data_IF_658623602789
#
_entry.id   IF_658623602789
#
_cell.length_a   1.000
_cell.length_b   1.000
_cell.length_c   1.000
_cell.angle_alpha   90.00
_cell.angle_beta   90.00
_cell.angle_gamma   90.00
#
_symmetry.space_group_name_H-M   'P 1'
#
loop_
_entity.id
_entity.type
_entity.pdbx_description
1 polymer ?
#
# COMPACT_ATOMS: atom_id res chain seq x y z
N UNK A 1 -25.72 -33.18 9.38
CA UNK A 1 -25.02 -34.15 8.58
C UNK A 1 -25.53 -33.65 7.19
N UNK A 2 -24.58 -33.92 5.83
CA UNK A 2 -25.11 -34.02 4.67
C UNK A 2 -25.27 -35.69 4.44
N UNK A 3 -26.57 -35.05 3.38
CA UNK A 3 -27.51 -36.62 2.80
C UNK A 3 -26.35 -37.22 1.81
N UNK A 4 -26.80 -38.11 1.79
CA UNK A 4 -25.78 -39.14 0.73
C UNK A 4 -25.87 -39.13 -0.68
N UNK A 5 -26.82 -37.81 -0.88
CA UNK A 5 -26.86 -37.60 -2.15
C UNK A 5 -26.52 -36.07 -2.68
N UNK A 6 -26.42 -35.14 -1.47
CA UNK A 6 -25.71 -33.77 -1.78
C UNK A 6 -24.04 -34.01 -1.71
N UNK A 7 -23.62 -35.47 -0.99
CA UNK A 7 -22.41 -35.61 -0.98
C UNK A 7 -22.02 -35.86 -2.43
N UNK A 8 -22.98 -37.05 -2.90
CA UNK A 8 -22.76 -37.38 -4.23
C UNK A 8 -22.54 -36.19 -5.54
N UNK A 9 -23.70 -35.42 -4.95
CA UNK A 9 -23.79 -33.97 -6.24
C UNK A 9 -22.49 -33.51 -5.97
N UNK A 10 -21.87 -33.12 -4.98
CA UNK A 10 -20.83 -32.02 -4.35
C UNK A 10 -19.43 -33.25 -5.46
N UNK A 11 -19.52 -34.74 -5.29
CA UNK A 11 -18.19 -35.13 -5.83
C UNK A 11 -18.77 -35.24 -7.45
N UNK A 12 -19.64 -35.42 -8.16
CA UNK A 12 -20.35 -35.38 -9.42
C UNK A 12 -20.03 -34.10 -9.96
N UNK A 13 -19.88 -33.15 -9.10
CA UNK A 13 -20.04 -31.48 -9.99
C UNK A 13 -18.12 -31.32 -10.09
N UNK A 14 -17.35 -31.65 -8.74
CA UNK A 14 -16.31 -31.48 -9.00
C UNK A 14 -15.40 -32.03 -9.96
N UNK A 15 -15.92 -33.52 -10.39
CA UNK A 15 -15.27 -34.78 -11.17
C UNK A 15 -15.65 -33.94 -12.53
N UNK A 16 -16.59 -33.27 -12.56
CA UNK A 16 -17.24 -32.81 -13.87
C UNK A 16 -16.13 -31.70 -14.13
N UNK A 17 -15.93 -30.85 -13.53
CA UNK A 17 -14.94 -29.55 -13.14
C UNK A 17 -13.35 -29.85 -13.59
N UNK A 18 -13.35 -31.14 -12.60
CA UNK A 18 -11.63 -31.71 -12.97
C UNK A 18 -11.12 -32.48 -14.04
N UNK A 19 -12.42 -33.08 -14.96
CA UNK A 19 -12.22 -34.10 -15.84
C UNK A 19 -10.68 -33.42 -17.14
N UNK A 20 -11.17 -31.65 -17.50
CA UNK A 20 -9.66 -31.30 -18.03
C UNK A 20 -8.45 -31.71 -17.81
N UNK A 21 -7.94 -31.89 -16.84
CA UNK A 21 -6.95 -32.27 -15.83
C UNK A 21 -6.86 -33.21 -15.87
N UNK A 22 -7.53 -34.09 -15.41
CA UNK A 22 -7.59 -35.62 -15.04
C UNK A 22 -7.33 -36.02 -16.48
N UNK A 23 -7.70 -35.56 -17.65
CA UNK A 23 -7.34 -35.79 -19.42
C UNK A 23 -5.78 -35.99 -19.68
N UNK A 24 -5.60 -34.25 -19.03
CA UNK A 24 -4.23 -33.85 -19.11
C UNK A 24 -3.33 -34.69 -18.52
N UNK A 25 -3.71 -35.24 -17.12
CA UNK A 25 -2.98 -35.97 -16.47
C UNK A 25 -2.73 -37.44 -17.34
N UNK A 26 -3.80 -37.87 -17.75
CA UNK A 26 -3.49 -39.74 -18.28
C UNK A 26 -2.88 -39.00 -19.63
N UNK A 27 -2.88 -38.13 -20.27
CA UNK A 27 -2.19 -37.93 -21.39
C UNK A 27 -0.40 -37.37 -21.32
N UNK A 28 -0.21 -36.47 -20.76
CA UNK A 28 0.68 -35.68 -20.55
C UNK A 28 1.69 -35.72 -18.72
N UNK A 29 0.80 -36.68 -17.95
CA UNK A 29 1.20 -37.09 -16.76
C UNK A 29 1.03 -35.37 -16.03
N UNK A 30 1.92 -35.46 -14.57
CA UNK A 30 1.81 -34.93 -13.94
C UNK A 30 2.29 -33.07 -14.17
N UNK A 31 3.27 -33.23 -14.85
CA UNK A 31 4.20 -32.18 -15.41
C UNK A 31 3.39 -31.59 -16.50
N UNK A 32 2.42 -31.85 -17.06
CA UNK A 32 1.39 -31.51 -18.00
C UNK A 32 0.16 -31.00 -17.76
N UNK A 33 -0.19 -31.42 -15.92
CA UNK A 33 -1.46 -30.99 -15.58
C UNK A 33 -0.71 -28.96 -15.31
N UNK A 34 0.43 -29.24 -14.46
CA UNK A 34 0.88 -28.44 -13.66
C UNK A 34 1.20 -27.20 -14.78
N UNK A 35 1.75 -27.60 -15.70
CA UNK A 35 1.67 -26.53 -17.04
C UNK A 35 1.02 -26.01 -18.07
N UNK A 36 -0.52 -26.54 -18.02
CA UNK A 36 -1.96 -26.32 -18.16
C UNK A 36 -2.31 -25.39 -17.29
N UNK A 37 -2.22 -25.28 -15.95
CA UNK A 37 -2.26 -24.45 -14.82
C UNK A 37 -1.22 -23.21 -14.69
N UNK A 38 0.03 -23.48 -15.72
CA UNK A 38 0.82 -22.15 -15.23
C UNK A 38 0.41 -21.30 -17.09
N UNK A 39 -0.18 -21.91 -17.62
CA UNK A 39 -0.78 -21.64 -19.26
C UNK A 39 -1.81 -20.70 -19.10
N UNK A 40 -3.03 -21.25 -18.13
CA UNK A 40 -4.30 -20.54 -17.49
C UNK A 40 -3.96 -19.28 -16.76
N UNK A 41 -3.02 -19.26 -15.97
CA UNK A 41 -2.49 -17.92 -15.17
C UNK A 41 -1.76 -17.02 -16.18
N UNK A 42 -1.04 -17.64 -17.46
CA UNK A 42 -0.83 -16.49 -18.32
C UNK A 42 -1.85 -15.94 -19.40
N UNK A 43 -2.91 -16.78 -19.56
CA UNK A 43 -3.69 -16.49 -20.21
C UNK A 43 -4.74 -15.36 -19.70
N UNK A 44 -4.16 -15.95 -18.31
CA UNK A 44 -5.50 -14.71 -17.82
C UNK A 44 -5.11 -13.66 -16.80
N UNK A 45 -3.63 -13.39 -17.33
CA UNK A 45 -2.78 -12.24 -16.93
C UNK A 45 -3.05 -11.57 -17.83
N UNK A 46 -2.41 -11.98 -19.42
CA UNK A 46 -2.95 -11.49 -20.66
C UNK A 46 -4.26 -10.76 -21.22
N UNK A 47 -5.05 -11.01 -20.38
CA UNK A 47 -7.05 -10.76 -20.66
C UNK A 47 -7.17 -9.46 -19.97
N UNK A 48 -6.42 -8.70 -20.47
CA UNK A 48 -6.42 -7.17 -20.27
C UNK A 48 -8.21 -6.55 -19.89
N UNK A 49 -8.78 -7.36 -21.01
CA UNK A 49 -10.32 -6.62 -21.26
C UNK A 49 -11.36 -7.61 -20.51
N UNK A 50 -10.87 -8.55 -19.45
CA UNK A 50 -11.87 -8.85 -18.79
C UNK A 50 -13.12 -8.11 -18.02
N UNK A 51 -14.15 -7.99 -18.28
CA UNK A 51 -15.20 -6.98 -17.57
C UNK A 51 -15.97 -7.92 -16.20
N UNK A 52 -15.08 -9.02 -16.50
CA UNK A 52 -15.59 -10.10 -14.74
C UNK A 52 -14.76 -10.00 -13.94
N UNK A 53 -15.30 -10.38 -12.30
CA UNK A 53 -14.58 -9.59 -11.25
C UNK A 53 -13.34 -10.09 -11.59
N UNK A 54 -12.44 -9.59 -11.25
CA UNK A 54 -10.98 -9.34 -11.38
C UNK A 54 -10.64 -10.37 -10.75
N UNK A 55 -9.62 -11.19 -12.26
CA UNK A 55 -8.52 -12.22 -11.81
C UNK A 55 -7.67 -12.16 -10.46
N UNK A 56 -6.71 -12.59 -9.31
CA UNK A 56 -6.10 -12.39 -9.06
C UNK A 56 -5.18 -13.46 -9.22
N UNK A 57 -4.22 -12.87 -9.83
CA UNK A 57 -3.35 -14.41 -10.28
C UNK A 57 -2.50 -14.47 -9.51
N UNK A 58 -2.50 -14.24 -8.43
CA UNK A 58 -1.83 -14.31 -6.56
C UNK A 58 -2.67 -15.92 -6.10
N UNK A 59 -4.01 -15.39 -6.47
CA UNK A 59 -4.99 -16.60 -5.52
C UNK A 59 -4.94 -18.18 -6.09
N UNK A 60 -4.60 -18.63 -7.00
CA UNK A 60 -4.06 -19.86 -7.42
C UNK A 60 -3.58 -21.05 -6.47
N UNK A 61 -4.36 -22.19 -6.01
CA UNK A 61 -3.40 -22.96 -5.19
C UNK A 61 -2.09 -23.47 -5.42
N UNK A 62 -1.54 -23.03 -6.99
CA UNK A 62 -0.15 -23.66 -7.11
C UNK A 62 0.58 -22.51 -6.72
N UNK A 63 0.17 -21.17 -7.04
CA UNK A 63 0.82 -19.95 -6.57
C UNK A 63 1.25 -20.15 -5.19
N UNK A 64 0.30 -20.33 -4.12
CA UNK A 64 0.27 -19.99 -2.92
C UNK A 64 0.98 -21.52 -2.39
N UNK A 65 0.89 -22.35 -3.11
CA UNK A 65 1.76 -23.92 -2.69
C UNK A 65 3.85 -23.43 -3.05
N UNK A 66 3.73 -22.58 -4.38
CA UNK A 66 5.54 -22.41 -5.06
C UNK A 66 5.65 -21.46 -4.48
N UNK A 67 5.06 -20.32 -4.64
CA UNK A 67 5.54 -18.90 -4.18
C UNK A 67 4.85 -18.35 -2.63
N UNK A 68 5.42 -18.74 -1.94
CA UNK A 68 5.03 -18.31 -0.71
C UNK A 68 5.93 -17.21 -0.31
N UNK A 69 7.24 -17.55 -0.56
CA UNK A 69 8.05 -16.56 -0.50
C UNK A 69 7.98 -15.30 -1.17
N UNK A 70 7.76 -15.20 -2.22
CA UNK A 70 7.75 -14.42 -3.42
C UNK A 70 6.15 -13.27 -3.30
N UNK A 71 5.40 -14.21 -2.82
CA UNK A 71 3.94 -13.25 -2.60
C UNK A 71 4.12 -12.82 -1.11
N UNK A 72 5.11 -13.03 -0.18
CA UNK A 72 5.62 -12.25 0.82
C UNK A 72 6.10 -10.94 0.08
N UNK A 73 7.23 -11.07 -0.36
CA UNK A 73 7.64 -10.09 -0.81
C UNK A 73 6.74 -8.89 -1.84
N UNK A 74 5.89 -9.39 -2.59
CA UNK A 74 4.92 -8.57 -3.43
C UNK A 74 3.75 -8.20 -2.10
N UNK A 75 3.28 -8.88 -1.57
CA UNK A 75 2.65 -7.92 -0.35
C UNK A 75 3.21 -6.94 0.27
N UNK A 76 4.34 -7.60 0.69
CA UNK A 76 5.41 -6.37 1.95
C UNK A 76 5.55 -4.98 0.77
N UNK A 77 6.13 -5.34 -0.65
CA UNK A 77 6.39 -4.05 -1.50
C UNK A 77 5.17 -3.10 -1.33
N UNK A 78 4.04 -3.71 -1.38
CA UNK A 78 2.38 -3.43 -1.59
C UNK A 78 2.19 -2.40 -0.25
N UNK A 79 2.37 -3.02 0.86
CA UNK A 79 2.30 -2.45 2.09
C UNK A 79 3.22 -1.13 2.43
N UNK A 80 4.43 -1.31 1.93
CA UNK A 80 5.29 0.17 1.57
C UNK A 80 5.16 0.64 1.13
N UNK A 81 4.62 0.49 -0.32
CA UNK A 81 3.71 1.65 -1.37
C UNK A 81 2.82 2.42 -0.60
N UNK A 82 1.94 1.16 0.17
CA UNK A 82 0.56 1.74 0.65
C UNK A 82 1.07 3.03 2.20
N UNK A 83 1.93 2.47 2.60
CA UNK A 83 2.49 3.60 4.06
C UNK A 83 2.96 4.61 3.41
N UNK A 84 4.35 4.93 2.02
CA UNK A 84 4.86 5.56 1.49
C UNK A 84 3.92 7.13 1.04
N UNK A 85 2.77 6.02 0.40
CA UNK A 85 1.61 7.06 -0.12
C UNK A 85 0.33 7.94 1.18
N UNK A 86 0.54 7.07 2.19
CA UNK A 86 -0.20 7.77 3.17
C UNK A 86 0.71 8.83 3.81
N UNK A 87 2.21 8.69 4.20
CA UNK A 87 2.91 9.21 4.54
C UNK A 87 3.24 10.38 3.79
N UNK A 88 3.42 10.49 2.15
CA UNK A 88 3.15 11.64 1.64
C UNK A 88 1.78 11.76 1.69
N UNK A 89 0.45 11.44 1.85
CA UNK A 89 -0.88 12.39 2.05
C UNK A 89 -1.04 13.12 3.54
N UNK A 90 -0.16 12.96 4.54
CA UNK A 90 -0.07 13.26 5.99
C UNK A 90 0.97 14.92 5.82
N UNK A 91 2.21 14.28 4.80
CA UNK A 91 2.94 15.37 4.84
C UNK A 91 2.10 16.17 3.73
N UNK A 92 1.15 16.41 3.04
CA UNK A 92 0.41 17.38 2.46
C UNK A 92 -0.33 18.08 3.22
N UNK A 93 -0.85 17.30 4.41
CA UNK A 93 -1.71 17.68 5.12
C UNK A 93 -1.08 18.64 6.12
N UNK A 94 0.17 18.28 6.75
CA UNK A 94 0.95 19.05 7.46
C UNK A 94 1.23 20.50 7.04
N UNK A 95 1.40 20.86 5.97
CA UNK A 95 1.95 21.73 4.71
C UNK A 95 0.87 22.32 3.84
N UNK A 96 -0.60 22.22 4.13
CA UNK A 96 -1.65 22.94 3.93
C UNK A 96 -1.68 24.51 5.07
N UNK A 97 -2.41 25.08 4.06
CA UNK A 97 -3.01 26.17 4.92
C UNK A 97 -4.51 26.07 5.89
N UNK A 98 -3.92 26.59 6.93
CA UNK A 98 -5.30 26.45 8.56
C UNK A 98 -6.50 26.82 7.35
N UNK A 99 -6.74 27.78 6.41
CA UNK A 99 -7.72 28.57 6.52
C UNK A 99 -8.32 27.42 5.15
N UNK A 100 -7.89 26.76 4.78
CA UNK A 100 -8.87 25.94 3.51
C UNK A 100 -9.97 25.27 3.65
N UNK A 101 -11.15 25.01 3.01
CA UNK A 101 -11.99 24.24 3.08
C UNK A 101 -11.51 22.67 2.58
N UNK A 102 -12.47 21.71 2.21
CA UNK A 102 -12.28 20.42 2.61
C UNK A 102 -11.82 20.49 0.64
N UNK A 103 -12.61 21.02 0.42
CA UNK A 103 -12.69 21.19 -1.27
C UNK A 103 -11.14 22.12 -2.40
N UNK A 104 -10.92 22.62 -1.51
CA UNK A 104 -9.59 23.15 -2.10
C UNK A 104 -8.29 22.50 -1.10
N UNK A 105 -8.63 21.82 0.01
CA UNK A 105 -7.60 20.90 0.19
C UNK A 105 -6.83 20.01 -0.45
N UNK A 106 -8.25 19.33 -1.03
CA UNK A 106 -8.15 18.48 -2.30
C UNK A 106 -7.34 18.94 -3.53
N UNK A 107 -7.06 20.17 -3.49
CA UNK A 107 -6.37 20.65 -5.02
C UNK A 107 -5.60 21.72 -4.37
N UNK A 108 -5.04 21.83 -3.56
CA UNK A 108 -3.85 22.16 -3.12
C UNK A 108 -3.09 21.64 -3.49
N UNK A 109 -1.74 21.90 -3.39
CA UNK A 109 0.07 20.79 -3.59
C UNK A 109 0.91 21.93 -3.02
N UNK A 110 0.93 21.51 -1.51
CA UNK A 110 1.45 22.42 -0.95
C UNK A 110 3.08 22.24 -1.37
N UNK A 111 3.93 21.58 -1.91
CA UNK A 111 5.08 21.31 -2.19
C UNK A 111 5.60 22.02 -3.30
N UNK A 112 4.47 22.03 -4.58
CA UNK A 112 4.56 23.13 -5.45
C UNK A 112 4.81 24.54 -5.28
N UNK A 113 3.73 25.09 -4.29
CA UNK A 113 3.70 26.32 -3.42
C UNK A 113 5.16 26.78 -2.67
N UNK A 114 5.50 25.90 -1.63
CA UNK A 114 7.52 26.04 -1.73
C UNK A 114 7.88 25.59 -2.14
N UNK A 115 7.73 25.05 -3.88
CA UNK A 115 9.06 25.00 -4.32
C UNK A 115 8.95 26.84 -5.60
N UNK A 116 8.14 27.28 -5.38
CA UNK A 116 7.52 28.41 -6.37
C UNK A 116 7.91 29.41 -5.35
N UNK A 117 7.58 29.45 -4.29
CA UNK A 117 8.14 30.51 -2.88
C UNK A 117 9.73 30.73 -2.55
N UNK A 118 10.45 28.98 -2.62
CA UNK A 118 11.85 28.75 -2.81
C UNK A 118 12.39 29.60 -4.56
N UNK A 119 11.68 29.55 -5.03
CA UNK A 119 12.54 30.20 -6.34
C UNK A 119 12.30 31.54 -6.78
N UNK A 120 10.75 32.32 -6.16
CA UNK A 120 10.89 33.84 -5.93
C UNK A 120 11.52 34.42 -5.05
N UNK A 121 11.83 33.87 -4.04
CA UNK A 121 12.64 34.42 -2.92
C UNK A 121 14.38 34.46 -3.38
N UNK A 122 14.38 33.11 -4.25
CA UNK A 122 15.72 33.09 -5.73
C UNK A 122 16.04 34.11 -6.35
N UNK A 123 15.06 34.42 -6.71
CA UNK A 123 14.96 35.59 -8.19
C UNK A 123 15.00 36.83 -7.87
N UNK A 124 13.65 37.32 -6.60
CA UNK A 124 14.28 38.51 -5.81
C UNK A 124 15.36 39.24 -5.43
N UNK A 125 15.85 38.08 -4.84
CA UNK A 125 17.26 37.97 -4.47
C UNK A 125 18.66 37.76 -5.32
N UNK A 126 18.69 37.70 -6.20
CA UNK A 126 19.36 36.81 -7.43
C UNK A 126 20.47 37.86 -7.39
N UNK A 127 20.28 39.38 -7.62
CA UNK A 127 21.60 40.65 -7.77
C UNK A 127 22.50 40.29 -6.39
N UNK A 128 22.00 40.46 -5.24
CA UNK A 128 23.17 40.38 -3.84
C UNK A 128 23.71 39.05 -3.99
N UNK A 129 22.91 38.09 -3.93
CA UNK A 129 23.35 36.41 -4.20
C UNK A 129 24.55 36.15 -5.21
N UNK A 130 24.75 36.79 -5.91
CA UNK A 130 25.76 37.16 -7.12
C UNK A 130 26.87 37.80 -6.54
N UNK A 131 26.64 39.12 -5.81
CA UNK A 131 27.48 39.72 -5.13
C UNK A 131 28.21 38.84 -4.10
N UNK A 132 27.61 38.43 -3.29
CA UNK A 132 28.47 37.56 -2.27
C UNK A 132 28.65 36.71 -2.76
N UNK A 133 28.21 35.53 -3.74
CA UNK A 133 29.26 34.98 -4.34
C UNK A 133 30.67 35.38 -5.34
N UNK A 134 30.37 36.56 -5.45
CA UNK A 134 31.55 36.78 -6.44
C UNK A 134 32.64 37.48 -5.20
N UNK A 135 32.24 37.95 -3.68
CA UNK A 135 32.99 38.79 -3.07
C UNK A 135 33.62 37.48 -2.24
N UNK A 136 32.86 36.31 -1.76
CA UNK A 136 33.80 34.58 -1.62
C UNK A 136 34.80 34.16 -2.72
N UNK A 137 34.80 34.58 -3.79
CA UNK A 137 35.34 33.94 -4.70
C UNK A 137 36.73 35.00 -4.61
N UNK A 138 36.52 36.04 -4.53
CA UNK A 138 37.33 36.60 -4.66
C UNK A 138 38.06 36.87 -3.13
N UNK A 139 38.09 36.82 -2.24
CA UNK A 139 38.53 36.50 -0.94
C UNK A 139 39.19 35.27 -1.47
N UNK A 140 38.48 33.92 -1.35
CA UNK A 140 39.15 32.71 -1.61
C UNK A 140 40.52 32.55 -2.54
N UNK A 141 40.76 33.62 -3.60
CA UNK A 141 41.92 33.92 -4.61
C UNK A 141 42.79 35.05 -3.95
N UNK A 142 42.52 35.63 -3.16
CA UNK A 142 43.73 36.57 -2.34
C UNK A 142 43.80 36.30 -1.28
N UNK A 143 42.94 34.94 -0.88
CA UNK A 143 43.51 34.06 0.64
C UNK A 143 44.96 33.62 -0.01
N UNK A 144 44.61 33.04 -1.37
CA UNK A 144 45.42 31.99 -1.86
C UNK A 144 46.72 32.09 -2.06
N UNK A 145 46.57 33.89 -2.80
CA UNK A 145 47.81 34.73 -3.66
C UNK A 145 48.72 34.76 -2.24
N UNK A 146 48.16 35.40 -1.02
CA UNK A 146 49.12 35.61 0.45
C UNK A 146 49.39 34.36 1.24
N UNK A 147 49.09 33.35 0.98
CA UNK A 147 49.93 31.88 1.29
C UNK A 147 51.09 31.60 0.40
N UNK A 148 51.44 32.73 -0.57
CA UNK A 148 52.45 32.16 -1.19
C UNK A 148 53.63 33.04 -0.66
N UNK A 149 54.57 32.26 -0.68
CA UNK A 149 55.93 33.00 -0.46
C UNK A 149 56.32 34.55 -1.07
N UNK A 150 56.55 35.59 -0.31
CA UNK A 150 56.73 36.67 -0.86
C UNK A 150 58.04 37.20 -1.20
N UNK A 151 58.67 37.44 -2.15
CA UNK A 151 59.97 37.66 -2.14
C UNK A 151 60.63 38.98 -1.76
N UNK A 152 61.60 38.81 -1.03
CA UNK A 152 62.11 40.03 0.07
C UNK A 152 62.32 41.24 -0.99
N UNK A 153 61.59 41.70 -1.74
CA UNK A 153 61.84 43.41 -2.36
C UNK A 153 60.57 44.10 -1.51
N UNK A 154 61.35 45.72 -2.00
CA UNK A 154 60.06 47.01 -1.51
C UNK A 154 59.00 46.30 -2.24
N UNK A 155 58.84 46.17 -3.73
CA UNK A 155 57.71 46.01 -4.49
C UNK A 155 56.77 45.12 -4.33
N UNK A 156 57.32 44.22 -3.94
CA UNK A 156 56.52 42.36 -3.59
C UNK A 156 56.11 42.91 -2.21
N UNK A 157 56.16 43.53 -1.11
CA UNK A 157 55.60 44.20 -0.07
C UNK A 157 54.97 44.83 0.02
N UNK A 158 54.87 46.36 -0.84
CA UNK A 158 53.67 46.80 -1.36
C UNK A 158 52.91 46.13 -1.87
N UNK A 159 53.01 45.01 -3.05
CA UNK A 159 52.10 44.50 -3.66
C UNK A 159 50.93 43.47 -2.61
N UNK A 160 51.72 42.90 -1.77
CA UNK A 160 51.04 41.85 -0.58
C UNK A 160 50.46 43.26 0.23
N UNK A 161 50.75 44.06 0.67
CA UNK A 161 49.94 45.34 1.40
C UNK A 161 48.77 45.34 0.91
N UNK A 162 48.65 45.76 -0.71
CA UNK A 162 47.61 46.49 -1.43
C UNK A 162 46.35 45.07 -1.23
N UNK A 163 46.94 44.01 -1.43
CA UNK A 163 46.15 42.41 -1.58
C UNK A 163 45.68 42.50 0.14
N UNK A 164 46.41 42.69 0.63
CA UNK A 164 45.92 42.47 2.16
C UNK A 164 44.34 43.19 2.65
N UNK A 165 44.78 44.71 1.90
CA UNK A 165 43.87 45.70 2.12
C UNK A 165 42.34 45.85 1.38
N UNK A 166 42.77 45.05 0.18
CA UNK A 166 41.73 44.68 -0.55
C UNK A 166 40.75 43.16 -0.34
N UNK A 167 41.47 42.27 0.45
CA UNK A 167 40.82 41.32 1.20
C UNK A 167 40.27 41.95 2.08
N UNK A 168 40.54 42.63 2.97
CA UNK A 168 39.99 43.34 4.74
C UNK A 168 38.90 43.76 3.91
N UNK A 169 38.47 44.76 2.82
CA UNK A 169 37.64 45.41 2.20
C UNK A 169 36.83 44.44 1.86
N UNK A 170 36.83 43.25 1.04
CA UNK A 170 36.01 42.44 0.36
C UNK A 170 35.20 41.55 1.73
N UNK A 171 36.35 41.13 2.63
CA UNK A 171 35.35 40.64 3.77
C UNK A 171 34.36 41.15 4.85
N UNK A 172 34.48 42.77 4.88
CA UNK A 172 33.92 43.56 5.24
C UNK A 172 32.83 44.18 4.46
N UNK A 173 32.53 43.97 3.05
CA UNK A 173 31.43 43.76 2.49
C UNK A 173 30.99 42.30 2.34
N UNK A 174 31.78 41.21 2.25
CA UNK A 174 31.03 40.23 2.43
C UNK A 174 30.07 39.92 3.81
N UNK A 175 31.15 40.47 4.95
CA UNK A 175 29.95 40.66 6.38
C UNK A 175 28.66 41.47 6.35
N UNK A 176 28.48 42.60 5.64
CA UNK A 176 27.97 43.28 5.76
C UNK A 176 26.50 42.94 4.59
N UNK A 177 27.31 42.20 3.31
CA UNK A 177 26.00 41.35 2.68
C UNK A 177 25.73 40.56 3.30
N UNK A 178 26.05 39.73 3.88
CA UNK A 178 25.55 38.55 4.55
C UNK A 178 24.73 38.33 5.75
N UNK A 179 24.82 39.72 6.71
CA UNK A 179 24.04 39.73 7.67
C UNK A 179 22.73 40.58 6.70
N UNK A 180 22.91 41.08 5.84
CA UNK A 180 21.63 41.62 5.29
C UNK A 180 20.77 40.73 4.50
N UNK A 181 20.99 39.50 4.23
CA UNK A 181 20.98 38.16 3.54
C UNK A 181 20.75 37.29 4.61
N UNK A 182 20.94 37.39 5.74
CA UNK A 182 20.63 36.21 6.95
C UNK A 182 18.82 36.01 7.18
N UNK A 183 18.00 36.26 7.03
CA UNK A 183 16.86 36.42 6.94
C UNK A 183 16.11 35.82 5.45
N UNK A 184 16.87 35.92 4.61
CA UNK A 184 16.62 35.51 2.97
C UNK A 184 17.23 33.45 3.35
N UNK A 185 18.67 33.63 3.93
CA UNK A 185 18.69 32.06 4.29
C UNK A 185 18.00 31.28 5.13
N UNK A 186 17.00 32.21 6.14
CA UNK A 186 16.84 31.94 7.08
C UNK A 186 15.88 30.85 6.62
N UNK A 187 14.68 32.12 5.88
CA UNK A 187 13.86 31.67 5.12
C UNK A 187 14.00 30.19 4.03
N UNK A 188 14.99 30.57 3.43
CA UNK A 188 15.43 29.52 2.46
C UNK A 188 16.08 28.14 3.06
N UNK A 189 16.04 28.00 4.64
CA UNK A 189 16.56 27.01 4.98
C UNK A 189 15.18 26.35 5.39
N UNK A 190 14.41 26.92 5.99
CA UNK A 190 13.02 27.14 6.24
C UNK A 190 12.07 26.13 5.52
N UNK A 191 12.20 26.61 4.02
CA UNK A 191 11.97 25.71 2.76
C UNK A 191 12.45 24.56 2.49
N UNK A 192 13.54 24.57 2.47
CA UNK A 192 14.06 23.44 2.53
C UNK A 192 13.86 22.47 3.21
N UNK A 193 13.79 22.46 4.71
CA UNK A 193 14.32 21.71 5.56
C UNK A 193 12.37 20.97 5.43
N UNK A 194 11.52 21.93 5.28
CA UNK A 194 9.84 21.05 4.88
C UNK A 194 9.87 20.74 3.74
N UNK A 195 10.21 20.92 2.48
CA UNK A 195 10.66 20.10 1.47
C UNK A 195 11.61 18.88 1.32
N UNK A 196 12.62 18.57 2.38
CA UNK A 196 13.33 17.46 2.11
C UNK A 196 12.56 15.89 2.29
N UNK A 197 12.04 16.18 3.74
CA UNK A 197 11.16 14.96 3.95
C UNK A 197 10.30 14.38 2.60
N UNK A 198 9.68 15.28 2.14
CA UNK A 198 8.48 14.94 0.91
C UNK A 198 9.56 14.70 -0.01
N UNK A 199 10.81 15.33 -0.55
CA UNK A 199 11.55 14.87 -1.52
C UNK A 199 12.24 13.37 -1.17
N UNK A 200 12.36 12.83 -0.27
CA UNK A 200 12.52 11.44 0.05
C UNK A 200 11.46 10.63 0.10
N UNK A 201 10.34 10.99 0.73
CA UNK A 201 9.54 9.73 0.67
C UNK A 201 9.01 9.83 -1.12
N UNK A 202 8.58 10.92 -1.47
CA UNK A 202 8.66 10.72 -3.36
C UNK A 202 9.88 9.95 -4.23
N UNK A 203 10.66 10.06 -3.77
CA UNK A 203 12.07 9.00 -3.63
C UNK A 203 11.67 7.83 -3.57
N UNK A 204 11.26 7.24 -2.56
CA UNK A 204 11.30 5.79 -1.99
C UNK A 204 9.99 5.16 -2.21
N UNK A 205 8.87 6.25 -2.87
CA UNK A 205 7.88 5.96 -3.43
C UNK A 205 7.86 5.34 -4.53
N UNK A 206 8.35 5.88 -5.81
CA UNK A 206 9.26 5.62 -7.07
C UNK A 206 10.06 4.35 -7.14
N UNK A 207 10.92 4.36 -6.01
CA UNK A 207 11.76 3.27 -5.96
C UNK A 207 10.44 2.11 -5.56
N UNK A 208 9.61 2.12 -4.60
CA UNK A 208 9.45 0.94 -3.99
C UNK A 208 8.36 0.62 -5.36
N UNK A 209 7.68 2.03 -5.88
CA UNK A 209 6.57 1.41 -7.02
C UNK A 209 7.95 0.68 -8.11
N UNK A 210 8.34 1.08 -8.54
CA UNK A 210 9.56 0.36 -9.57
C UNK A 210 10.01 -1.23 -8.97
N UNK A 211 10.08 -1.72 -7.49
CA UNK A 211 10.41 -2.79 -7.06
C UNK A 211 8.94 -3.83 -7.20
N UNK A 212 7.84 -3.32 -6.93
CA UNK A 212 6.52 -4.00 -7.53
C UNK A 212 6.38 -3.72 -8.69
N UNK A 213 6.25 -3.16 -9.42
CA UNK A 213 6.10 -3.73 -10.70
C UNK A 213 7.44 -4.51 -11.01
N UNK A 214 8.57 -4.25 -10.87
CA UNK A 214 9.78 -5.36 -11.43
C UNK A 214 9.07 -7.28 -11.10
N UNK A 215 8.63 -6.73 -9.48
CA UNK A 215 8.08 -7.96 -9.08
C UNK A 215 6.90 -9.18 -9.57
N UNK A 216 5.95 -7.92 -10.42
CA UNK A 216 4.84 -8.60 -10.81
C UNK A 216 5.00 -9.41 -12.56
N UNK A 217 6.19 -8.23 -13.15
CA UNK A 217 6.61 -8.06 -14.57
C UNK A 217 7.16 -9.99 -14.16
N UNK A 218 7.87 -10.05 -13.56
CA UNK A 218 8.49 -11.29 -13.18
C UNK A 218 8.21 -12.73 -12.73
N UNK A 219 6.73 -12.50 -12.25
CA UNK A 219 6.02 -13.39 -11.83
C UNK A 219 5.88 -14.53 -12.41
N UNK A 220 5.32 -14.38 -13.64
CA UNK A 220 5.16 -15.40 -14.13
C UNK A 220 6.33 -16.32 -14.92
N UNK A 221 7.87 -15.96 -14.91
CA UNK A 221 8.85 -16.28 -15.23
C UNK A 221 9.56 -17.66 -14.45
N UNK A 222 9.34 -16.83 -13.08
CA UNK A 222 9.75 -17.46 -11.70
C UNK A 222 8.79 -18.86 -11.44
N UNK A 223 7.54 -18.45 -11.69
CA UNK A 223 6.79 -19.56 -11.68
C UNK A 223 6.72 -20.58 -12.54
N UNK A 224 7.02 -20.39 -13.73
CA UNK A 224 7.68 -21.06 -14.68
C UNK A 224 9.16 -22.44 -14.34
N UNK A 225 9.95 -20.94 -13.46
CA UNK A 225 11.08 -21.31 -13.62
C UNK A 225 11.12 -22.32 -11.82
N UNK A 226 10.38 -22.13 -10.65
CA UNK A 226 10.05 -23.16 -9.69
C UNK A 226 9.32 -24.39 -10.42
N UNK A 227 8.42 -24.40 -11.11
CA UNK A 227 7.75 -25.85 -11.48
C UNK A 227 8.94 -26.70 -12.38
N UNK A 228 9.34 -26.06 -13.23
CA UNK A 228 10.46 -26.52 -14.16
C UNK A 228 11.60 -27.50 -13.26
N UNK A 229 11.85 -26.50 -12.06
CA UNK A 229 12.67 -27.05 -11.10
C UNK A 229 12.10 -28.04 -10.25
N UNK A 230 10.97 -28.36 -10.22
CA UNK A 230 10.52 -29.41 -9.24
C UNK A 230 11.22 -31.03 -9.32
N UNK A 231 11.20 -31.76 -8.91
CA UNK A 231 10.82 -33.22 -9.37
C UNK A 231 9.51 -33.88 -9.13
N UNK A 232 9.45 -35.22 -10.21
CA UNK A 232 8.03 -35.47 -10.48
C UNK A 232 7.12 -35.64 -9.53
N UNK A 233 8.23 -36.56 -7.94
CA UNK A 233 7.80 -36.48 -7.12
C UNK A 233 6.68 -35.40 -6.47
N UNK A 234 7.70 -34.44 -6.58
CA UNK A 234 6.75 -32.96 -5.98
C UNK A 234 5.66 -32.49 -6.30
N UNK A 235 5.51 -32.84 -8.18
CA UNK A 235 4.73 -32.70 -8.83
C UNK A 235 3.61 -33.16 -8.69
N UNK A 236 3.63 -34.76 -8.80
CA UNK A 236 2.59 -35.65 -8.01
C UNK A 236 1.86 -35.05 -7.05
N UNK A 237 2.87 -35.00 -6.00
CA UNK A 237 2.60 -34.39 -4.48
C UNK A 237 1.55 -33.74 -4.51
N UNK A 238 2.21 -32.24 -5.52
CA UNK A 238 1.20 -31.45 -5.24
C UNK A 238 -0.53 -30.96 -5.99
N UNK A 239 -0.19 -32.18 -7.59
CA UNK A 239 -1.20 -32.38 -8.04
C UNK A 239 -2.34 -33.11 -7.28
N UNK A 240 -1.87 -34.03 -6.64
CA UNK A 240 -2.94 -34.83 -6.05
C UNK A 240 -3.60 -34.00 -4.20
N UNK A 241 -2.60 -33.33 -4.05
CA UNK A 241 -3.29 -32.39 -2.71
C UNK A 241 -4.05 -31.25 -3.19
N UNK A 242 -3.36 -30.34 -4.04
CA UNK A 242 -4.35 -30.09 -4.96
C UNK A 242 -6.13 -30.14 -5.66
N UNK A 243 -6.13 -31.46 -5.62
CA UNK A 243 -7.36 -31.95 -6.04
C UNK A 243 -8.27 -32.25 -4.92
N UNK A 244 -7.44 -32.95 -3.65
CA UNK A 244 -7.79 -33.38 -2.33
C UNK A 244 -8.28 -31.92 -1.82
N UNK A 245 -7.74 -31.20 -1.74
CA UNK A 245 -8.09 -29.16 -1.33
C UNK A 245 -8.95 -29.05 -1.82
N UNK A 246 -9.64 -29.12 -3.16
CA UNK A 246 -10.24 -28.56 -3.82
C UNK A 246 -12.15 -29.60 -3.40
N UNK A 247 -11.80 -30.51 -3.46
CA UNK A 247 -12.80 -31.24 -2.90
C UNK A 247 -13.14 -31.05 -1.49
N UNK A 248 -12.03 -31.21 -0.57
CA UNK A 248 -12.53 -30.54 0.86
C UNK A 248 -13.01 -29.18 0.78
N UNK A 249 -12.64 -28.41 0.34
CA UNK A 249 -13.93 -26.58 0.29
C UNK A 249 -14.57 -26.98 -0.21
N UNK A 250 -15.13 -27.85 -1.31
CA UNK A 250 -16.49 -27.99 -2.16
C UNK A 250 -17.08 -28.66 -0.95
N UNK A 251 -16.40 -29.72 0.16
CA UNK A 251 -17.75 -30.35 0.75
C UNK A 251 -17.55 -29.47 1.91
N UNK A 252 -16.85 -28.60 2.20
CA UNK A 252 -16.69 -27.84 3.79
C UNK A 252 -18.04 -26.37 3.11
N UNK A 253 -17.77 -26.49 2.30
CA UNK A 253 -19.21 -25.91 1.77
C UNK A 253 -20.17 -25.56 1.84
N UNK A 254 -20.71 -27.11 1.25
CA UNK A 254 -21.75 -27.95 1.22
C UNK A 254 -22.55 -27.85 2.77
N UNK A 255 -21.12 -28.14 3.27
CA UNK A 255 -21.36 -27.89 5.10
C UNK A 255 -21.92 -27.05 5.28
N UNK A 256 -21.40 -25.84 5.33
CA UNK A 256 -21.39 -24.37 5.71
C UNK A 256 -23.15 -24.13 5.07
N UNK A 257 -23.34 -24.36 4.22
CA UNK A 257 -24.55 -24.04 3.81
C UNK A 257 -25.70 -24.85 4.62
N UNK A 258 -25.56 -26.33 4.77
CA UNK A 258 -26.32 -26.94 5.52
C UNK A 258 -26.64 -26.35 6.98
N UNK A 259 -25.25 -26.37 7.49
CA UNK A 259 -25.53 -24.95 8.61
C UNK A 259 -25.82 -23.87 9.23
N UNK A 260 -26.03 -22.78 8.19
CA UNK A 260 -26.99 -21.78 7.91
C UNK A 260 -28.53 -22.17 7.74
N UNK A 261 -28.44 -23.20 6.84
CA UNK A 261 -30.00 -23.38 6.61
C UNK A 261 -30.77 -23.94 7.96
N UNK A 262 -30.01 -24.95 8.94
CA UNK A 262 -30.41 -25.72 9.76
C UNK A 262 -30.40 -24.07 10.84
N UNK A 263 -29.30 -22.95 11.10
CA UNK A 263 -29.50 -21.99 11.73
C UNK A 263 -31.14 -20.97 11.83
N UNK A 264 -31.23 -21.02 10.18
CA UNK A 264 -32.50 -19.99 9.94
C UNK A 264 -33.52 -20.85 9.79
N UNK A 265 -33.38 -22.34 10.12
CA UNK A 265 -34.86 -23.32 10.13
C UNK A 265 -35.25 -22.86 11.63
N UNK A 266 -34.60 -22.98 12.53
CA UNK A 266 -34.37 -22.97 14.36
C UNK A 266 -34.89 -21.21 14.75
N UNK A 267 -34.09 -20.63 13.95
CA UNK A 267 -34.48 -19.17 13.92
C UNK A 267 -35.80 -18.89 13.51
N UNK A 268 -36.11 -18.89 12.58
CA UNK A 268 -37.36 -18.99 11.87
C UNK A 268 -38.60 -19.28 12.82
N UNK A 269 -38.78 -20.91 13.34
CA UNK A 269 -39.47 -21.38 13.90
C UNK A 269 -39.61 -20.72 15.50
N UNK A 270 -38.21 -20.46 15.88
CA UNK A 270 -38.00 -19.61 17.27
C UNK A 270 -39.11 -18.49 17.29
N UNK A 271 -39.45 -17.78 16.46
CA UNK A 271 -39.86 -16.27 15.93
C UNK A 271 -41.34 -16.43 15.81
N UNK A 272 -41.84 -17.92 15.62
CA UNK A 272 -42.84 -17.85 14.92
C UNK A 272 -43.59 -18.31 16.22
N UNK A 273 -42.90 -18.91 17.00
CA UNK A 273 -43.66 -20.05 18.58
C UNK A 273 -43.47 -18.97 19.73
N UNK A 274 -42.35 -18.58 19.52
CA UNK A 274 -41.94 -17.92 20.94
C UNK A 274 -42.55 -16.80 21.32
N UNK A 275 -43.56 -15.69 20.34
CA UNK A 275 -44.26 -14.19 20.45
C UNK A 275 -45.86 -15.19 20.92
N UNK A 276 -46.15 -15.96 20.09
CA UNK A 276 -47.58 -16.47 20.32
C UNK A 276 -47.46 -17.35 21.73
N UNK A 277 -46.67 -17.82 21.90
CA UNK A 277 -46.62 -18.61 23.20
C UNK A 277 -46.67 -17.52 24.12
N UNK A 278 -46.32 -16.51 24.55
CA UNK A 278 -45.94 -15.82 25.45
C UNK A 278 -47.10 -15.04 25.79
N UNK A 279 -47.94 -14.63 24.42
CA UNK A 279 -49.35 -13.86 24.18
C UNK A 279 -50.27 -14.60 24.64
N UNK A 280 -50.14 -15.67 24.73
CA UNK A 280 -51.09 -17.55 24.67
C UNK A 280 -50.91 -16.91 26.50
N UNK A 281 -50.03 -16.94 26.68
CA UNK A 281 -49.91 -16.88 28.74
C UNK A 281 -50.56 -15.77 28.74
N UNK A 282 -50.29 -14.44 28.07
CA UNK A 282 -50.37 -13.22 28.95
C UNK A 282 -51.96 -13.21 28.78
N UNK A 283 -52.39 -13.80 27.53
CA UNK A 283 -53.79 -13.65 27.60
C UNK A 283 -54.76 -14.72 28.34
N UNK A 284 -54.14 -15.81 29.07
CA UNK A 284 -54.85 -16.82 30.03
C UNK A 284 -55.17 -16.62 31.07
N UNK A 285 -53.55 -15.26 31.65
CA UNK A 285 -53.62 -14.81 32.91
C UNK A 285 -54.22 -13.79 33.18
N UNK A 286 -54.35 -12.77 31.98
CA UNK A 286 -55.65 -11.67 31.93
C UNK A 286 -57.03 -12.19 32.16
N UNK A 287 -57.26 -13.24 31.31
CA UNK A 287 -58.42 -14.01 31.74
C UNK A 287 -58.94 -14.90 32.80
N UNK A 288 -57.96 -15.34 33.75
CA UNK A 288 -57.85 -15.96 34.49
C UNK A 288 -58.28 -15.08 36.00
N UNK A 289 -57.69 -13.75 35.54
CA UNK A 289 -57.73 -12.79 36.36
C UNK A 289 -59.23 -12.13 36.55
N UNK A 290 -59.69 -11.27 35.00
CA UNK A 290 -61.19 -11.18 35.17
C UNK A 290 -62.09 -12.24 35.68
N UNK A 291 -61.85 -13.68 35.28
CA UNK A 291 -62.89 -14.74 35.93
C UNK A 291 -62.91 -14.56 37.89
N UNK A 292 -61.71 -14.42 38.27
CA UNK A 292 -61.56 -14.28 39.33
C UNK A 292 -62.24 -13.32 40.31
N UNK A 293 -61.43 -11.90 39.10
CA UNK A 293 -62.40 -11.00 39.71
C UNK A 293 -64.14 -11.08 39.82
N UNK A 294 -64.91 -11.61 38.76
CA UNK A 294 -66.14 -11.81 38.50
C UNK A 294 -66.65 -12.77 39.67
N UNK A 295 -65.96 -13.60 39.78
CA UNK A 295 -66.34 -14.74 41.34
C UNK A 295 -66.20 -14.27 42.27
N UNK A 296 -65.21 -13.50 42.49
CA UNK A 296 -64.95 -12.58 43.68
C UNK A 296 -66.75 -11.44 43.56
N UNK A 297 -66.96 -10.80 42.96
CA UNK A 297 -67.74 -9.64 42.50
C UNK A 297 -69.81 -10.58 42.90
N UNK A 298 -69.48 -11.87 42.38
CA UNK A 298 -71.06 -12.30 42.41
C UNK A 298 -70.84 -13.36 44.11
N UNK A 299 -69.59 -13.37 44.89
CA UNK A 299 -69.25 -13.78 46.20
C UNK A 299 -69.55 -15.22 46.01
N UNK A 300 -68.95 -16.24 45.07
CA UNK A 300 -68.76 -17.19 44.83
C UNK A 300 -67.53 -18.28 45.32
N UNK A 301 -67.06 -17.26 46.20
CA UNK A 301 -65.88 -17.72 47.36
C UNK A 301 -65.79 -17.63 48.49
#
# INVERSE_FOLDING_TARGET
MLDYFKVAGVVSAWWTDSLADVKTLMERGFPGVIDGWIDAIADALDDDDNTGPAFDPFGPKLVLATMGDYLAQIADTRTEVARLKADKAALDADNAPDDLDDEELANCNPVKDLEREAKELRAEHRQPLKELGKLATLMSRLKAQLELPVPDNARARTAARKKQEQLREAEAQHAELSMRLAPVFAEQSRISDALQPYKETLEDLVEARKRYRALRARFLDELKRRCKGMTEDKKRGQVLAMFAEDLEDRLSAALGERRTSLICFVETEWDQYHDPLAHLYELRNSTLNMLNSAFKALRYA
#
